data_IF_871442095965
#
_entry.id   IF_871442095965
#
_cell.length_a   1.000
_cell.length_b   1.000
_cell.length_c   1.000
_cell.angle_alpha   90.00
_cell.angle_beta   90.00
_cell.angle_gamma   90.00
#
_symmetry.space_group_name_H-M   'P 1'
#
loop_
_entity.id
_entity.type
_entity.pdbx_description
1 polymer ?
#
# COMPACT_ATOMS: atom_id res chain seq x y z
N UNK A 1 23.38 6.83 26.84
CA UNK A 1 22.23 6.10 26.50
C UNK A 1 22.20 5.18 25.26
N UNK A 2 22.01 4.53 25.46
CA UNK A 2 22.43 3.25 24.75
C UNK A 2 20.82 1.96 24.59
N UNK A 3 20.29 2.38 25.04
CA UNK A 3 18.59 2.01 25.46
C UNK A 3 17.35 2.17 24.41
N UNK A 4 17.39 3.12 23.80
CA UNK A 4 16.17 3.60 23.37
C UNK A 4 16.43 2.94 21.83
N UNK A 5 17.60 3.30 21.37
CA UNK A 5 17.88 2.50 19.85
C UNK A 5 16.82 1.18 19.48
N UNK A 6 17.43 0.07 20.50
CA UNK A 6 17.55 -1.44 20.95
C UNK A 6 16.28 -1.66 21.39
N UNK A 7 15.63 -0.46 21.87
CA UNK A 7 13.90 -0.67 21.89
C UNK A 7 13.18 -0.20 21.21
N UNK A 8 13.45 0.47 20.00
CA UNK A 8 12.76 0.69 19.07
C UNK A 8 12.70 -0.18 17.78
N UNK A 9 14.35 -0.73 17.44
CA UNK A 9 14.30 -2.16 16.17
C UNK A 9 13.48 -2.95 17.09
N UNK A 10 12.79 -3.40 18.73
CA UNK A 10 12.31 -4.38 19.03
C UNK A 10 10.84 -4.26 18.68
N UNK A 11 10.33 -2.95 18.65
CA UNK A 11 9.37 -2.22 18.18
C UNK A 11 9.02 -2.55 17.32
N UNK A 12 9.62 -2.33 16.01
CA UNK A 12 9.41 -2.20 14.56
C UNK A 12 9.40 -3.75 14.02
N UNK A 13 10.44 -4.69 14.41
CA UNK A 13 10.14 -6.15 14.53
C UNK A 13 8.57 -6.47 14.96
N UNK A 14 8.01 -6.47 16.14
CA UNK A 14 6.91 -6.78 16.81
C UNK A 14 5.84 -6.50 15.94
N UNK A 15 6.07 -5.17 15.14
CA UNK A 15 5.16 -5.08 14.76
C UNK A 15 4.71 -5.54 13.28
N UNK A 16 5.69 -5.66 13.05
CA UNK A 16 5.97 -6.36 11.65
C UNK A 16 5.60 -7.62 11.82
N UNK A 17 6.13 -8.55 12.82
CA UNK A 17 5.54 -9.77 13.00
C UNK A 17 3.79 -10.32 13.00
N UNK A 18 3.17 -9.06 13.73
CA UNK A 18 1.80 -8.74 14.13
C UNK A 18 1.07 -8.67 12.48
N UNK A 19 2.25 -8.46 11.68
CA UNK A 19 1.33 -8.02 10.44
C UNK A 19 1.69 -8.81 9.59
N UNK A 20 2.45 -9.68 9.82
CA UNK A 20 2.61 -11.23 8.80
C UNK A 20 1.52 -12.48 9.36
N UNK A 21 0.82 -12.42 10.86
CA UNK A 21 0.48 -13.14 11.05
C UNK A 21 -1.23 -12.97 10.78
N UNK A 22 -1.61 -11.29 10.47
CA UNK A 22 -2.65 -11.27 10.44
C UNK A 22 -2.64 -11.10 8.65
N UNK A 23 -2.03 -11.00 8.01
CA UNK A 23 -1.57 -11.36 6.39
C UNK A 23 -2.38 -12.70 5.81
N UNK A 24 -1.21 -13.71 6.42
CA UNK A 24 -1.38 -15.35 6.57
C UNK A 24 -2.92 -15.81 7.06
N UNK A 25 -3.54 -14.83 8.05
CA UNK A 25 -5.58 -15.10 7.57
C UNK A 25 -6.13 -14.94 6.26
N UNK A 26 -5.24 -14.10 5.74
CA UNK A 26 -5.86 -14.04 3.96
C UNK A 26 -5.34 -14.80 3.39
N UNK A 27 -4.12 -15.77 3.35
CA UNK A 27 -3.76 -16.80 2.54
C UNK A 27 -2.38 -16.05 1.56
N UNK A 28 -1.83 -14.67 2.41
CA UNK A 28 -0.62 -14.27 1.80
C UNK A 28 0.44 -14.61 2.80
N UNK A 29 1.15 -15.49 2.05
CA UNK A 29 2.61 -14.90 2.96
C UNK A 29 3.54 -14.46 1.71
N UNK A 30 4.42 -13.92 2.11
CA UNK A 30 5.58 -13.03 1.70
C UNK A 30 6.72 -14.12 1.04
N UNK A 31 6.58 -13.60 0.19
CA UNK A 31 7.77 -14.26 -0.94
C UNK A 31 9.38 -13.97 -1.03
N UNK A 32 10.19 -14.38 -0.27
CA UNK A 32 11.91 -13.72 -0.19
C UNK A 32 12.29 -13.78 -1.69
N UNK A 33 12.96 -12.28 -1.90
CA UNK A 33 13.32 -11.69 -2.84
C UNK A 33 12.66 -11.83 -4.04
N UNK A 34 11.41 -11.23 -3.72
CA UNK A 34 10.26 -10.93 -4.86
C UNK A 34 10.65 -9.49 -5.41
N UNK A 35 10.18 -9.90 -7.06
CA UNK A 35 11.06 -9.18 -8.28
C UNK A 35 10.21 -8.01 -7.97
N UNK A 36 10.90 -6.80 -8.09
CA UNK A 36 10.81 -5.47 -7.55
C UNK A 36 10.80 -5.43 -5.99
N UNK A 37 11.27 -5.94 -5.06
CA UNK A 37 11.65 -5.53 -3.37
C UNK A 37 12.48 -4.24 -3.56
N UNK A 38 11.87 -3.52 -2.76
CA UNK A 38 12.52 -1.86 -2.56
C UNK A 38 14.13 -2.59 -1.59
N UNK A 39 15.05 -1.74 -2.55
CA UNK A 39 15.94 -1.82 -1.73
C UNK A 39 16.84 -0.12 -0.83
N UNK A 40 17.42 -0.17 0.21
CA UNK A 40 17.54 1.29 0.99
C UNK A 40 16.51 2.24 0.68
N UNK A 41 15.08 2.53 1.54
CA UNK A 41 14.33 3.23 2.16
C UNK A 41 14.66 4.48 2.44
N UNK A 42 15.60 4.48 3.27
CA UNK A 42 16.48 5.62 3.90
C UNK A 42 16.61 7.22 3.25
N UNK A 43 16.47 6.86 2.24
CA UNK A 43 16.05 8.05 1.58
C UNK A 43 15.05 8.56 1.00
N UNK A 44 14.75 9.83 1.11
CA UNK A 44 13.09 10.31 0.10
C UNK A 44 13.04 9.85 -1.27
N UNK A 45 14.06 9.78 -1.99
CA UNK A 45 13.91 9.55 -3.02
C UNK A 45 13.42 8.25 -3.26
N UNK A 46 14.14 7.55 -2.68
CA UNK A 46 14.25 6.03 -2.16
C UNK A 46 12.45 5.63 -2.24
N UNK A 47 12.19 6.21 -1.15
CA UNK A 47 10.85 6.08 -0.88
C UNK A 47 9.97 6.20 -2.02
N UNK A 48 9.89 7.60 -2.61
CA UNK A 48 9.04 8.57 -3.90
C UNK A 48 9.43 7.33 -4.82
N UNK A 49 10.35 7.14 -5.28
CA UNK A 49 10.54 5.59 -6.48
C UNK A 49 9.54 4.25 -6.08
N UNK A 50 9.92 4.03 -4.70
CA UNK A 50 8.86 2.86 -4.43
C UNK A 50 7.40 3.16 -4.44
N UNK A 51 6.89 4.12 -3.75
CA UNK A 51 5.30 4.51 -3.96
C UNK A 51 5.03 4.80 -5.63
N UNK A 52 5.89 5.54 -6.00
CA UNK A 52 5.42 5.67 -7.90
C UNK A 52 5.33 4.30 -8.72
N UNK A 53 6.47 3.40 -8.05
CA UNK A 53 6.78 1.79 -8.23
C UNK A 53 5.07 0.84 -8.29
N UNK A 54 4.70 1.27 -6.82
CA UNK A 54 3.82 0.35 -6.53
C UNK A 54 2.33 0.98 -7.23
N UNK A 55 1.93 2.38 -6.91
CA UNK A 55 0.77 3.09 -7.66
C UNK A 55 1.11 2.81 -9.16
N UNK A 56 1.71 2.41 -10.05
CA UNK A 56 1.88 2.12 -11.48
C UNK A 56 1.61 0.58 -11.66
N UNK A 57 2.15 -0.65 -10.56
CA UNK A 57 1.92 -1.90 -10.75
C UNK A 57 0.23 -2.00 -10.72
N UNK A 58 -0.70 -1.51 -9.35
CA UNK A 58 -1.80 -1.31 -9.29
C UNK A 58 -2.91 -0.63 -10.67
N UNK A 59 -2.21 0.51 -11.14
CA UNK A 59 -2.75 1.01 -11.93
C UNK A 59 -2.78 0.20 -13.53
N UNK A 60 -1.44 -0.95 -13.73
CA UNK A 60 -1.37 -1.81 -14.50
C UNK A 60 -2.27 -2.99 -14.45
N UNK A 61 -2.21 -3.32 -13.05
CA UNK A 61 -3.60 -4.25 -12.64
C UNK A 61 -4.67 -4.26 -13.17
N UNK A 62 -5.33 -2.90 -12.74
CA UNK A 62 -6.63 -2.18 -13.00
C UNK A 62 -7.01 -2.31 -14.43
N UNK A 63 -6.08 -1.81 -15.24
CA UNK A 63 -5.98 -1.91 -16.54
C UNK A 63 -5.99 -3.19 -17.33
N UNK A 64 -5.54 -4.07 -17.06
CA UNK A 64 -4.94 -4.99 -17.53
C UNK A 64 -6.45 -6.03 -17.27
N UNK A 65 -6.81 -5.95 -15.98
CA UNK A 65 -8.39 -6.68 -15.73
C UNK A 65 -9.30 -6.04 -16.36
N UNK A 66 -9.57 -4.81 -16.45
CA UNK A 66 -10.59 -4.26 -17.13
C UNK A 66 -10.64 -4.68 -18.90
N UNK A 67 -9.28 -4.91 -19.04
CA UNK A 67 -9.20 -5.25 -20.98
C UNK A 67 -9.65 -6.23 -21.03
N UNK A 68 -9.67 -7.24 -20.31
CA UNK A 68 -9.98 -8.49 -20.52
C UNK A 68 -11.27 -8.88 -20.55
N UNK A 69 -12.35 -7.98 -19.81
CA UNK A 69 -13.80 -8.10 -19.30
C UNK A 69 -14.62 -7.84 -20.64
N UNK A 70 -15.45 -8.37 -20.73
CA UNK A 70 -16.89 -8.13 -21.42
C UNK A 70 -16.79 -6.24 -21.89
N UNK A 71 -17.62 -5.71 -22.91
CA UNK A 71 -18.23 -4.74 -23.02
C UNK A 71 -19.34 -4.49 -22.20
N UNK A 72 -19.23 -3.20 -21.03
CA UNK A 72 -20.31 -3.52 -19.79
C UNK A 72 -19.85 -3.21 -18.44
N UNK A 73 -18.74 -5.02 -18.40
CA UNK A 73 -18.19 -5.09 -17.18
C UNK A 73 -16.90 -4.08 -16.13
N UNK A 74 -17.11 -3.61 -17.54
CA UNK A 74 -15.11 -2.97 -17.27
C UNK A 74 -15.34 -2.14 -16.18
N UNK A 75 -16.13 -0.96 -15.94
CA UNK A 75 -15.93 -0.13 -14.94
C UNK A 75 -16.49 -1.00 -14.14
N UNK A 76 -17.47 -1.37 -13.83
CA UNK A 76 -17.49 -2.50 -12.58
C UNK A 76 -16.30 -3.11 -11.62
N UNK A 77 -15.65 -3.36 -13.01
CA UNK A 77 -14.32 -4.01 -12.19
C UNK A 77 -13.41 -3.21 -11.72
N UNK A 78 -13.29 -1.79 -12.72
CA UNK A 78 -12.31 -0.84 -11.70
C UNK A 78 -13.11 -0.46 -10.89
N UNK A 79 -14.42 -0.38 -10.61
CA UNK A 79 -15.03 0.45 -9.43
C UNK A 79 -14.71 -0.59 -7.89
N UNK A 80 -14.89 -2.17 -8.18
CA UNK A 80 -14.80 -3.38 -7.73
C UNK A 80 -13.30 -2.99 -6.93
N UNK A 81 -12.30 -2.91 -7.90
CA UNK A 81 -10.85 -2.59 -7.50
C UNK A 81 -10.63 -1.47 -6.72
N UNK A 82 -11.21 -0.31 -6.75
CA UNK A 82 -10.71 0.66 -6.11
C UNK A 82 -11.05 0.72 -4.62
N UNK A 83 -12.58 -0.22 -4.33
CA UNK A 83 -13.42 -0.22 -3.26
C UNK A 83 -12.49 -1.23 -2.40
N UNK A 84 -11.50 -2.24 -2.90
CA UNK A 84 -10.29 -2.95 -2.60
C UNK A 84 -9.38 -2.67 -1.95
N UNK A 85 -8.71 -1.77 -2.85
CA UNK A 85 -7.73 -0.94 -2.32
C UNK A 85 -7.86 0.07 -1.22
N UNK A 86 -9.05 0.56 -1.03
CA UNK A 86 -9.45 1.61 -0.04
C UNK A 86 -9.20 0.60 1.51
N UNK A 87 -9.95 -0.63 1.27
CA UNK A 87 -10.18 -1.79 2.16
C UNK A 87 -8.59 -2.43 2.33
N UNK A 88 -7.21 -2.24 1.54
CA UNK A 88 -6.17 -2.40 1.70
C UNK A 88 -5.73 -1.32 2.75
N UNK A 89 -5.57 0.02 2.04
CA UNK A 89 -5.04 1.35 2.35
C UNK A 89 -5.75 0.81 4.13
N UNK A 90 -7.20 0.82 4.62
CA UNK A 90 -6.97 0.97 5.99
C UNK A 90 -6.58 -0.40 6.82
N UNK A 91 -6.29 -1.47 6.09
CA UNK A 91 -6.03 -2.93 6.79
C UNK A 91 -4.15 -2.64 7.01
N UNK A 92 -3.61 -1.72 6.19
CA UNK A 92 -1.78 -1.29 6.23
C UNK A 92 -1.76 0.17 7.15
N UNK A 93 -2.91 0.38 6.94
CA UNK A 93 -2.93 1.61 8.20
C UNK A 93 -2.55 1.00 9.76
N UNK A 94 -3.96 0.24 9.78
CA UNK A 94 -4.46 0.27 10.98
C UNK A 94 -2.86 -0.85 11.77
N UNK A 95 -2.13 -0.83 11.44
CA UNK A 95 -0.55 -1.61 11.90
C UNK A 95 0.04 -0.74 12.70
N UNK A 96 -0.04 0.92 12.40
CA UNK A 96 0.50 1.31 12.82
C UNK A 96 0.07 2.22 14.08
N UNK A 97 1.26 2.32 15.07
CA UNK A 97 1.01 2.71 16.60
C UNK A 97 -0.15 4.08 16.27
N UNK A 98 -1.39 4.58 17.10
CA UNK A 98 -2.18 5.69 17.37
C UNK A 98 -1.64 7.45 16.89
N UNK A 99 0.24 7.14 17.53
CA UNK A 99 0.76 8.52 17.95
C UNK A 99 1.39 8.67 16.29
N UNK A 100 1.07 7.91 15.24
CA UNK A 100 1.87 8.01 13.57
C UNK A 100 0.11 8.34 13.06
N UNK A 101 -0.33 9.75 12.96
CA UNK A 101 -1.63 9.80 12.55
C UNK A 101 -1.61 9.50 10.66
N UNK A 102 -1.45 8.35 10.03
CA UNK A 102 -1.64 8.10 8.90
C UNK A 102 -2.63 8.33 8.24
N UNK A 103 -3.57 8.17 9.26
CA UNK A 103 -4.78 7.72 8.99
C UNK A 103 -5.44 9.39 7.75
N UNK A 104 -4.72 10.70 8.52
CA UNK A 104 -5.12 11.69 7.96
C UNK A 104 -4.06 11.93 6.20
N UNK A 105 -3.09 11.77 6.52
CA UNK A 105 -2.06 11.52 5.48
C UNK A 105 -2.76 10.65 4.06
N UNK A 106 -3.45 9.94 4.50
CA UNK A 106 -4.32 8.51 3.56
C UNK A 106 -4.80 9.34 2.94
N UNK A 107 -6.11 9.95 4.13
CA UNK A 107 -7.23 10.58 3.35
C UNK A 107 -6.84 11.31 2.14
N UNK A 108 -5.58 12.59 2.71
CA UNK A 108 -5.45 13.37 1.71
C UNK A 108 -4.34 13.10 0.53
N UNK A 109 -3.85 11.86 0.33
CA UNK A 109 -3.27 11.02 -0.63
C UNK A 109 -4.59 10.92 -1.75
N UNK A 110 -5.28 10.23 -1.01
CA UNK A 110 -6.99 9.48 -1.65
C UNK A 110 -7.77 11.23 -2.39
N UNK A 111 -7.83 12.37 -1.89
CA UNK A 111 -8.18 13.77 -2.30
C UNK A 111 -7.48 13.59 -3.59
N UNK A 112 -6.53 13.40 -3.21
CA UNK A 112 -5.42 14.37 -4.45
C UNK A 112 -5.55 12.96 -5.52
N UNK A 113 -5.61 11.92 -5.09
CA UNK A 113 -5.67 11.21 -6.38
C UNK A 113 -7.07 11.53 -7.42
N UNK A 114 -8.04 11.32 -6.49
CA UNK A 114 -9.75 11.54 -7.10
C UNK A 114 -9.19 13.27 -7.86
N UNK A 115 -8.60 14.31 -7.58
CA UNK A 115 -8.53 15.55 -8.21
C UNK A 115 -7.51 14.95 -9.19
N UNK A 116 -6.64 14.17 -9.08
CA UNK A 116 -5.45 14.40 -10.21
C UNK A 116 -6.12 13.63 -11.47
N UNK A 117 -7.21 12.62 -11.17
CA UNK A 117 -7.95 11.83 -12.26
C UNK A 117 -8.75 13.09 -12.74
N UNK A 118 -9.40 13.97 -12.18
CA UNK A 118 -10.37 14.70 -12.59
C UNK A 118 -9.61 15.86 -13.55
N UNK A 119 -8.21 16.17 -13.22
CA UNK A 119 -7.72 17.20 -13.75
C UNK A 119 -7.06 16.49 -15.02
N UNK A 120 -6.41 15.56 -15.41
CA UNK A 120 -6.59 14.86 -16.64
C UNK A 120 -7.20 14.32 -17.22
N UNK A 121 -9.08 14.52 -17.21
CA UNK A 121 -9.79 14.35 -18.36
C UNK A 121 -10.26 15.37 -19.04
#
# INVERSE_FOLDING_TARGET
MCGEFDDNERIDEELFDRFLEQAQQFGVDPEPDSENTPVNLESEEARAGYMEGLFRAGLKRCANDAANLPYGERMDAIAGQAIVFARLVGFLTAQFPPEVDLFRTVTAALHDGYNEAARGA
#
